data_IF_144630338333
#
_entry.id   IF_144630338333
#
_cell.length_a   1.000
_cell.length_b   1.000
_cell.length_c   1.000
_cell.angle_alpha   90.00
_cell.angle_beta   90.00
_cell.angle_gamma   90.00
#
_symmetry.space_group_name_H-M   'P 1'
#
loop_
_entity.id
_entity.type
_entity.pdbx_description
1 polymer ?
#
# COMPACT_ATOMS: atom_id res chain seq x y z
N UNK A 1 16.29 7.84 -0.83
CA UNK A 1 15.69 7.90 1.01
C UNK A 1 16.29 7.32 1.84
N UNK A 2 16.80 8.66 2.56
CA UNK A 2 18.22 8.37 3.75
C UNK A 2 17.86 7.64 4.83
N UNK A 3 19.07 6.94 5.37
CA UNK A 3 18.89 6.22 6.19
C UNK A 3 18.81 6.95 8.03
N UNK A 4 19.35 8.42 7.49
CA UNK A 4 19.35 9.05 8.99
C UNK A 4 17.80 10.11 9.67
N UNK A 5 16.40 9.38 9.19
CA UNK A 5 15.63 9.63 9.84
C UNK A 5 15.25 9.04 10.43
N UNK A 6 15.92 8.06 10.85
CA UNK A 6 15.49 6.97 12.00
C UNK A 6 16.23 7.26 13.50
N UNK A 7 17.45 7.82 13.41
CA UNK A 7 18.23 8.28 14.37
C UNK A 7 18.41 9.89 14.69
N UNK A 8 17.69 10.88 14.04
CA UNK A 8 17.62 12.35 14.32
C UNK A 8 16.55 12.73 15.56
N UNK A 9 17.22 13.24 16.65
CA UNK A 9 16.37 13.64 17.45
C UNK A 9 14.99 14.21 16.99
N UNK A 10 13.86 14.00 16.91
CA UNK A 10 13.00 15.16 16.36
C UNK A 10 12.92 16.53 16.31
N UNK A 11 13.66 17.11 17.65
CA UNK A 11 14.09 18.68 17.14
C UNK A 11 14.64 18.91 16.23
N UNK A 12 15.51 17.87 15.73
CA UNK A 12 16.55 18.56 14.55
C UNK A 12 15.90 18.04 13.10
N UNK A 13 14.82 17.03 13.23
CA UNK A 13 13.54 16.88 11.71
C UNK A 13 12.99 17.38 11.33
N UNK A 14 13.38 18.14 10.11
CA UNK A 14 12.43 18.90 9.01
C UNK A 14 11.56 18.75 8.83
N UNK A 15 11.23 17.70 8.68
CA UNK A 15 9.63 17.07 8.68
C UNK A 15 8.61 17.28 10.27
N UNK A 16 9.35 16.89 11.20
CA UNK A 16 8.73 17.32 12.17
C UNK A 16 7.89 18.27 12.35
N UNK A 17 9.06 19.81 12.33
CA UNK A 17 8.60 21.20 12.28
C UNK A 17 7.85 21.04 11.11
N UNK A 18 7.83 20.91 10.21
CA UNK A 18 6.63 20.96 9.18
C UNK A 18 5.26 20.30 9.53
N UNK A 19 5.49 19.16 9.92
CA UNK A 19 4.01 18.48 10.41
C UNK A 19 3.25 19.45 11.46
N UNK A 20 3.95 19.66 12.71
CA UNK A 20 3.73 20.53 13.69
C UNK A 20 3.45 21.86 13.64
N UNK A 21 3.77 22.77 12.22
CA UNK A 21 3.37 23.88 11.97
C UNK A 21 2.05 23.64 11.30
N UNK A 22 2.03 22.62 10.21
CA UNK A 22 0.58 22.08 9.42
C UNK A 22 -0.44 21.99 10.44
N UNK A 23 -0.35 21.42 11.63
CA UNK A 23 -1.23 20.89 12.93
C UNK A 23 -1.44 22.23 13.79
N UNK A 24 -0.84 23.42 13.46
CA UNK A 24 -1.07 24.32 13.96
C UNK A 24 -1.94 25.37 13.23
N UNK A 25 -1.39 25.17 12.09
CA UNK A 25 -2.13 26.20 10.88
C UNK A 25 -3.96 25.70 11.19
N UNK A 26 -3.69 24.18 10.59
CA UNK A 26 -4.96 23.48 10.74
C UNK A 26 -5.84 23.59 12.21
N UNK A 27 -5.69 24.65 12.97
CA UNK A 27 -6.20 24.18 14.52
C UNK A 27 -8.23 23.93 14.68
N UNK A 28 -8.49 23.95 13.70
CA UNK A 28 -9.44 23.93 13.41
C UNK A 28 -10.38 22.46 12.76
N UNK A 29 -9.75 22.44 12.19
CA UNK A 29 -9.80 20.65 11.78
C UNK A 29 -9.96 19.32 13.07
N UNK A 30 -10.60 18.39 12.78
CA UNK A 30 -10.51 17.00 13.00
C UNK A 30 -8.90 15.98 12.35
N UNK A 31 -8.57 15.96 13.73
CA UNK A 31 -7.17 15.10 13.70
C UNK A 31 -7.55 13.28 13.76
N UNK A 32 -7.20 12.75 12.88
CA UNK A 32 -7.44 11.13 12.36
C UNK A 32 -5.81 10.44 12.51
N UNK A 33 -5.87 9.41 13.51
CA UNK A 33 -4.49 9.03 13.80
C UNK A 33 -4.88 7.33 13.31
N UNK A 34 -4.19 7.07 12.21
CA UNK A 34 -4.13 5.92 11.77
C UNK A 34 -3.38 4.79 12.07
N UNK A 35 -2.74 4.72 13.04
CA UNK A 35 -1.44 4.27 13.50
C UNK A 35 -1.71 2.64 14.60
N UNK A 36 -1.47 1.94 14.59
CA UNK A 36 -1.65 0.73 16.28
C UNK A 36 -0.69 0.56 16.69
N UNK A 37 1.19 0.63 16.20
CA UNK A 37 2.27 0.32 16.88
C UNK A 37 2.81 1.50 17.68
N UNK A 38 2.53 0.74 19.11
CA UNK A 38 2.90 1.39 20.18
C UNK A 38 4.01 2.39 20.23
N UNK A 39 4.82 2.12 19.78
CA UNK A 39 6.32 3.24 20.20
C UNK A 39 5.71 3.80 19.12
N UNK A 40 5.57 3.82 17.83
CA UNK A 40 5.14 5.24 16.71
C UNK A 40 4.02 6.08 17.42
N UNK A 41 2.88 5.57 17.91
CA UNK A 41 1.83 6.23 18.32
C UNK A 41 2.30 6.82 19.42
N UNK A 42 3.04 6.49 20.61
CA UNK A 42 3.82 8.09 21.45
C UNK A 42 5.01 8.96 21.08
N UNK A 43 5.42 8.20 19.67
CA UNK A 43 5.78 9.60 19.02
C UNK A 43 4.62 10.72 18.39
N UNK A 44 4.00 9.47 18.32
CA UNK A 44 2.92 10.81 17.57
C UNK A 44 1.71 11.71 18.63
N UNK A 45 1.92 11.24 19.95
CA UNK A 45 1.39 11.77 20.75
C UNK A 45 2.12 12.99 21.27
N UNK A 46 3.34 12.71 21.41
CA UNK A 46 4.33 13.78 21.69
C UNK A 46 4.21 15.00 20.28
N UNK A 47 4.49 14.59 19.73
CA UNK A 47 4.41 15.21 18.16
C UNK A 47 2.83 16.61 18.56
N UNK A 48 1.74 15.77 18.53
CA UNK A 48 0.41 16.25 18.86
C UNK A 48 0.33 17.51 19.87
N UNK A 49 1.06 17.04 21.21
CA UNK A 49 1.40 17.74 22.20
C UNK A 49 2.28 18.86 21.95
N UNK A 50 3.58 19.14 20.95
CA UNK A 50 3.76 19.48 20.72
C UNK A 50 3.48 21.16 20.13
N UNK A 51 2.60 20.31 19.42
CA UNK A 51 1.84 21.26 18.77
C UNK A 51 0.79 22.34 18.84
N UNK A 52 0.34 21.60 20.26
CA UNK A 52 -0.72 22.62 21.10
C UNK A 52 -1.97 22.06 20.42
N UNK A 53 -2.51 21.00 19.77
CA UNK A 53 -2.90 19.86 19.48
C UNK A 53 -4.32 19.64 20.82
N UNK A 54 -5.13 20.22 20.50
CA UNK A 54 -6.68 19.76 22.12
C UNK A 54 -6.65 18.26 21.81
N UNK A 55 -6.59 17.28 22.18
CA UNK A 55 -6.81 16.41 22.42
C UNK A 55 -7.88 15.74 22.06
N UNK A 56 -9.23 16.36 22.58
CA UNK A 56 -10.83 16.51 22.27
C UNK A 56 -10.88 16.33 20.51
N UNK A 57 -10.28 16.66 19.90
CA UNK A 57 -9.96 17.25 18.52
C UNK A 57 -9.48 15.35 17.48
N UNK A 58 -8.78 14.72 18.17
CA UNK A 58 -7.91 13.82 17.94
C UNK A 58 -8.95 12.59 17.97
N UNK A 59 -8.84 11.43 17.15
CA UNK A 59 -9.57 10.43 17.34
C UNK A 59 -7.83 9.44 16.74
N UNK A 60 -7.96 8.25 17.57
CA UNK A 60 -6.93 7.33 17.30
C UNK A 60 -7.28 5.92 17.03
N UNK A 61 -7.07 5.59 15.95
CA UNK A 61 -7.44 4.35 15.64
C UNK A 61 -6.98 3.05 17.21
N UNK A 62 -8.30 2.61 17.35
CA UNK A 62 -8.05 1.60 18.62
C UNK A 62 -7.12 0.21 18.59
N UNK A 63 -6.68 -0.28 18.90
CA UNK A 63 -5.69 -1.49 18.75
C UNK A 63 -7.19 -2.68 18.55
N UNK A 64 -7.00 -3.47 17.67
CA UNK A 64 -8.29 -4.44 17.44
C UNK A 64 -7.57 -5.95 18.45
N UNK A 65 -8.64 -6.43 19.59
CA UNK A 65 -8.09 -7.84 19.78
C UNK A 65 -7.91 -8.84 19.38
N UNK A 66 -7.23 -9.48 19.24
CA UNK A 66 -5.94 -10.98 18.77
C UNK A 66 -7.07 -11.64 17.61
N UNK A 67 -8.85 -11.93 18.59
CA UNK A 67 -9.61 -12.30 17.89
C UNK A 67 -10.52 -11.97 17.33
N UNK A 68 -10.62 -10.41 16.80
CA UNK A 68 -10.87 -9.98 15.57
C UNK A 68 -10.47 -9.60 14.60
N UNK A 69 -11.21 -10.38 13.23
CA UNK A 69 -10.66 -10.27 12.09
C UNK A 69 -11.63 -9.39 11.10
N UNK A 70 -11.54 -8.32 11.47
CA UNK A 70 -11.59 -6.87 11.01
C UNK A 70 -10.74 -7.03 9.55
N UNK A 71 -11.17 -6.71 8.64
CA UNK A 71 -10.35 -6.41 7.57
C UNK A 71 -9.97 -4.50 8.10
N UNK A 72 -8.41 -4.72 7.65
CA UNK A 72 -7.81 -2.89 8.08
C UNK A 72 -8.19 -2.11 7.37
N UNK A 73 -8.92 -1.97 6.37
CA UNK A 73 -9.47 -1.10 5.35
C UNK A 73 -11.20 -0.90 6.27
N UNK A 74 -12.01 -1.82 6.77
CA UNK A 74 -12.92 -1.71 7.33
C UNK A 74 -12.56 -0.71 8.78
N UNK A 75 -11.73 -1.31 9.24
CA UNK A 75 -11.31 -0.23 10.59
C UNK A 75 -11.30 1.21 10.07
N UNK A 76 -10.63 1.61 8.88
CA UNK A 76 -10.28 2.78 8.41
C UNK A 76 -11.42 3.54 8.26
N UNK A 77 -12.21 3.15 7.42
CA UNK A 77 -13.64 3.71 7.27
C UNK A 77 -14.37 3.72 8.84
N UNK A 78 -14.27 2.81 9.56
CA UNK A 78 -14.96 2.81 10.56
C UNK A 78 -14.28 3.79 11.32
N UNK A 79 -13.25 4.17 11.34
CA UNK A 79 -12.67 5.63 12.41
C UNK A 79 -13.33 6.77 11.84
N UNK A 80 -12.84 6.65 10.40
CA UNK A 80 -13.43 7.82 9.15
C UNK A 80 -15.19 8.40 9.45
N UNK A 81 -15.35 7.37 9.83
CA UNK A 81 -17.25 7.85 10.00
C UNK A 81 -17.47 8.45 11.58
N UNK A 82 -15.92 8.60 12.27
CA UNK A 82 -16.42 9.00 13.59
C UNK A 82 -16.16 10.57 14.22
N UNK A 83 -16.86 11.62 14.88
CA UNK A 83 -16.45 12.69 14.99
C UNK A 83 -15.32 12.95 15.92
N UNK A 84 -14.80 13.60 15.97
CA UNK A 84 -14.07 14.01 17.24
C UNK A 84 -14.84 14.77 17.96
N UNK A 85 -15.04 14.54 19.82
CA UNK A 85 -15.82 15.08 20.49
C UNK A 85 -15.95 16.86 20.44
N UNK A 86 -14.68 17.88 20.36
CA UNK A 86 -14.71 18.65 19.92
C UNK A 86 -15.40 19.61 18.94
N UNK A 87 -15.90 18.52 17.96
CA UNK A 87 -16.67 19.23 16.89
C UNK A 87 -18.69 18.27 17.06
N UNK A 88 -19.31 19.26 16.58
CA UNK A 88 -20.48 18.75 16.01
C UNK A 88 -20.61 17.27 15.10
N UNK A 89 -20.49 16.45 15.54
CA UNK A 89 -21.24 15.16 14.15
C UNK A 89 -22.01 16.06 12.89
N UNK A 90 -23.44 16.95 12.92
CA UNK A 90 -24.20 17.53 11.98
C UNK A 90 -23.37 18.09 11.16
N UNK A 91 -21.96 18.44 11.16
CA UNK A 91 -21.19 19.73 10.30
C UNK A 91 -20.36 18.49 9.03
N UNK A 92 -20.45 17.25 9.79
CA UNK A 92 -19.71 16.09 9.27
C UNK A 92 -20.16 14.93 8.54
N UNK A 93 -21.59 15.32 7.88
CA UNK A 93 -22.21 14.12 7.31
C UNK A 93 -21.74 13.47 6.55
N UNK A 94 -22.14 11.65 6.92
CA UNK A 94 -21.31 10.85 6.04
C UNK A 94 -21.97 10.72 4.97
N UNK A 95 -21.28 10.59 3.56
CA UNK A 95 -21.91 10.42 2.03
C UNK A 95 -23.50 9.68 2.08
N UNK A 96 -23.96 9.78 1.53
CA UNK A 96 -25.07 8.86 1.27
C UNK A 96 -25.28 9.53 -0.45
N UNK A 97 -25.44 8.15 -1.32
CA UNK A 97 -24.64 6.73 -0.84
C UNK A 97 -23.46 6.58 -0.30
N UNK A 98 -23.00 5.68 0.65
CA UNK A 98 -22.05 5.55 1.38
C UNK A 98 -20.69 5.53 0.29
N UNK A 99 -19.34 5.78 0.72
CA UNK A 99 -18.22 5.33 -0.64
C UNK A 99 -17.84 3.92 -1.01
N UNK A 100 -17.39 4.07 -2.03
CA UNK A 100 -17.11 2.05 -2.38
C UNK A 100 -16.31 1.80 -1.41
N UNK A 101 -16.46 1.12 -0.47
CA UNK A 101 -14.88 0.33 0.58
C UNK A 101 -14.07 -0.03 -0.50
N UNK A 102 -14.16 -0.50 -1.81
CA UNK A 102 -13.39 -1.09 -2.69
C UNK A 102 -12.41 0.35 -3.41
N UNK A 103 -11.20 0.21 -3.55
CA UNK A 103 -10.48 1.20 -4.10
C UNK A 103 -10.62 1.18 -5.19
N UNK A 104 -11.02 2.47 -6.68
CA UNK A 104 -11.30 2.44 -7.86
C UNK A 104 -9.89 2.78 -8.41
N UNK A 105 -9.18 2.55 -9.39
CA UNK A 105 -8.11 2.79 -9.90
C UNK A 105 -9.21 2.59 -11.50
N UNK A 106 -8.73 4.70 -11.99
CA UNK A 106 -9.46 5.41 -12.89
C UNK A 106 -8.10 5.43 -13.94
N UNK A 107 -8.55 4.60 -15.12
CA UNK A 107 -7.45 4.75 -15.94
C UNK A 107 -8.57 6.16 -17.32
N UNK A 108 -7.13 6.36 -17.69
CA UNK A 108 -7.38 7.49 -18.67
C UNK A 108 -7.55 7.01 -19.61
N UNK A 109 -8.53 7.67 -20.91
CA UNK A 109 -8.67 7.63 -22.44
C UNK A 109 -7.57 7.16 -22.96
N UNK A 110 -6.33 8.00 -22.70
CA UNK A 110 -4.66 7.85 -23.07
C UNK A 110 -3.71 6.91 -22.10
N UNK A 111 -4.01 6.79 -21.07
CA UNK A 111 -3.66 5.09 -20.51
C UNK A 111 -4.19 3.76 -21.38
N UNK A 112 -5.41 4.24 -21.74
CA UNK A 112 -6.43 2.75 -22.34
C UNK A 112 -5.56 2.37 -24.19
N UNK A 113 -5.99 3.89 -24.70
CA UNK A 113 -5.03 3.35 -25.74
C UNK A 113 -3.58 3.46 -26.12
N UNK A 114 -2.71 4.19 -24.65
CA UNK A 114 -1.18 3.38 -24.99
C UNK A 114 -1.38 1.96 -24.72
N UNK A 115 -1.85 0.92 -24.13
CA UNK A 115 -2.01 0.27 -23.76
C UNK A 115 -2.76 -0.86 -25.03
N UNK A 116 -3.64 -0.56 -25.56
CA UNK A 116 -4.21 -0.87 -27.00
C UNK A 116 -3.17 -1.20 -27.82
N UNK A 117 -2.10 -0.33 -27.85
CA UNK A 117 -1.39 0.32 -28.72
C UNK A 117 0.25 -0.77 -28.28
N UNK A 118 0.41 -0.46 -27.08
CA UNK A 118 1.53 -2.20 -26.86
C UNK A 118 1.01 -2.88 -27.07
N UNK A 119 -0.30 -3.59 -27.07
CA UNK A 119 -1.01 -4.86 -27.15
C UNK A 119 -0.23 -5.13 -28.53
N UNK A 120 -1.46 -4.34 -29.55
CA UNK A 120 -0.90 -4.27 -30.89
C UNK A 120 0.07 -4.34 -31.06
N UNK A 121 1.30 -4.03 -31.00
CA UNK A 121 2.84 -3.97 -31.17
C UNK A 121 3.71 -5.40 -31.06
N UNK A 122 2.72 -5.87 -29.60
CA UNK A 122 3.24 -7.39 -29.75
C UNK A 122 2.41 -8.39 -30.02
N UNK A 123 1.66 -8.23 -30.38
CA UNK A 123 0.28 -8.93 -31.24
C UNK A 123 -0.31 -9.90 -30.22
N UNK A 124 -0.65 -9.26 -29.13
CA UNK A 124 -1.02 -9.63 -27.85
C UNK A 124 -2.66 -9.84 -28.06
N UNK A 125 -3.06 -8.79 -29.14
CA UNK A 125 -4.58 -8.26 -28.24
C UNK A 125 -5.70 -9.42 -28.49
N UNK A 126 -5.43 -10.08 -29.65
CA UNK A 126 -6.39 -11.26 -29.59
C UNK A 126 -6.05 -12.50 -28.85
N UNK A 127 -5.26 -12.44 -27.91
CA UNK A 127 -4.70 -13.39 -26.93
C UNK A 127 -5.54 -13.37 -25.52
N UNK A 128 -5.70 -14.16 -24.89
CA UNK A 128 -5.85 -14.10 -23.61
C UNK A 128 -4.71 -14.18 -22.22
N UNK A 129 -4.36 -12.78 -21.53
CA UNK A 129 -3.13 -12.42 -21.03
C UNK A 129 -3.42 -12.95 -19.20
N UNK A 130 -2.21 -14.03 -18.93
CA UNK A 130 -2.04 -13.91 -17.73
C UNK A 130 -1.07 -13.76 -16.98
N UNK A 131 -1.24 -12.30 -16.38
CA UNK A 131 -0.44 -11.70 -15.67
C UNK A 131 0.21 -12.78 -14.58
N UNK A 132 1.88 -12.41 -14.20
CA UNK A 132 2.08 -13.47 -13.04
C UNK A 132 3.07 -12.06 -12.74
N UNK A 133 3.20 -12.09 -11.42
CA UNK A 133 3.57 -10.65 -10.24
C UNK A 133 4.30 -11.70 -9.70
N UNK A 134 5.55 -12.29 -9.66
CA UNK A 134 6.37 -12.82 -8.38
C UNK A 134 7.55 -12.08 -7.25
N UNK A 135 7.28 -10.71 -7.72
CA UNK A 135 7.75 -9.93 -7.54
C UNK A 135 6.64 -9.30 -6.17
N UNK A 136 7.83 -8.56 -4.97
CA UNK A 136 7.12 -8.12 -3.87
C UNK A 136 7.93 -7.34 -3.02
N UNK A 137 7.64 -6.79 -1.81
CA UNK A 137 8.14 -4.99 -1.09
C UNK A 137 9.57 -5.80 -1.19
N UNK A 138 9.86 -6.81 -0.54
CA UNK A 138 11.18 -7.23 -0.35
C UNK A 138 12.53 -7.12 -1.50
N UNK A 139 11.72 -7.80 -2.34
CA UNK A 139 12.73 -8.06 -3.82
C UNK A 139 12.87 -6.48 -4.38
N UNK A 140 12.03 -5.57 -3.66
CA UNK A 140 12.53 -3.76 -4.67
C UNK A 140 13.33 -3.23 -3.09
N UNK A 141 13.70 -4.06 -1.93
CA UNK A 141 14.46 -3.52 -1.04
C UNK A 141 15.41 -3.46 -1.13
N UNK A 142 16.48 -2.31 -1.36
CA UNK A 142 18.17 -2.45 -0.86
C UNK A 142 18.63 -1.42 -2.33
N UNK A 143 19.88 -2.06 -2.57
CA UNK A 143 20.95 -1.86 -3.89
C UNK A 143 20.77 -3.19 -4.81
N UNK A 144 20.52 -4.68 -4.67
CA UNK A 144 20.31 -5.42 -5.71
C UNK A 144 18.93 -6.41 -5.09
N UNK A 145 18.85 -7.11 -5.86
CA UNK A 145 17.78 -8.16 -5.48
C UNK A 145 18.12 -8.91 -4.63
N UNK A 146 17.28 -8.90 -3.64
CA UNK A 146 17.16 -10.14 -2.25
C UNK A 146 16.36 -10.73 -2.10
N UNK A 147 16.54 -12.13 -2.22
CA UNK A 147 15.58 -13.04 -2.10
C UNK A 147 16.42 -13.57 -0.57
N UNK A 148 15.39 -13.84 -0.02
CA UNK A 148 15.52 -14.40 1.58
C UNK A 148 14.66 -15.60 1.71
N UNK A 149 15.37 -16.94 2.55
CA UNK A 149 14.56 -17.96 2.89
C UNK A 149 13.67 -17.60 3.98
N UNK A 150 13.64 -16.44 4.93
CA UNK A 150 12.81 -16.19 5.86
C UNK A 150 11.56 -15.31 5.08
N UNK A 151 11.80 -15.21 3.72
CA UNK A 151 10.58 -14.31 3.07
C UNK A 151 9.62 -15.06 3.01
N UNK A 152 8.25 -15.03 3.82
CA UNK A 152 7.36 -15.66 4.23
C UNK A 152 5.88 -15.61 2.59
N UNK A 153 6.44 -14.28 1.96
CA UNK A 153 5.77 -13.46 1.13
C UNK A 153 6.87 -14.01 -0.03
N UNK A 154 7.92 -14.87 -0.30
CA UNK A 154 8.95 -15.24 -1.65
C UNK A 154 8.19 -16.78 -1.55
N UNK A 155 7.64 -16.72 -3.42
CA UNK A 155 7.99 -18.50 -3.72
C UNK A 155 8.76 -19.11 -4.26
N UNK A 156 9.68 -19.99 -4.05
CA UNK A 156 11.08 -20.39 -4.95
C UNK A 156 10.36 -20.68 -6.22
N UNK A 157 11.42 -20.16 -7.01
CA UNK A 157 11.31 -20.15 -8.96
C UNK A 157 10.73 -21.88 -9.49
N UNK A 158 10.98 -22.45 -8.96
CA UNK A 158 10.63 -23.97 -8.94
C UNK A 158 9.14 -24.43 -8.96
N UNK A 159 8.19 -23.37 -8.03
CA UNK A 159 7.12 -23.58 -7.65
C UNK A 159 5.94 -22.75 -8.55
N UNK A 160 6.93 -21.39 -8.91
CA UNK A 160 6.08 -20.77 -10.12
C UNK A 160 6.38 -21.60 -11.43
N UNK A 161 7.49 -22.09 -11.69
CA UNK A 161 7.42 -23.15 -12.95
C UNK A 161 6.56 -23.82 -13.54
N UNK A 162 6.49 -24.66 -12.05
CA UNK A 162 5.28 -25.74 -11.65
C UNK A 162 3.89 -24.99 -11.83
N UNK A 163 3.66 -24.14 -11.39
CA UNK A 163 2.35 -23.51 -11.65
C UNK A 163 2.04 -22.82 -13.09
N UNK A 164 3.07 -22.24 -13.57
CA UNK A 164 3.29 -21.88 -15.19
C UNK A 164 3.27 -23.20 -16.43
N UNK A 165 3.31 -24.20 -15.80
CA UNK A 165 3.34 -25.28 -16.67
C UNK A 165 1.72 -25.45 -16.53
N UNK A 166 1.06 -25.40 -15.14
CA UNK A 166 -0.01 -26.32 -14.98
C UNK A 166 -1.07 -24.86 -15.78
N UNK A 167 -0.88 -24.01 -15.77
CA UNK A 167 -1.37 -22.79 -16.12
C UNK A 167 -1.26 -23.08 -17.30
N UNK A 168 -0.23 -23.09 -18.09
CA UNK A 168 -0.67 -23.62 -20.10
C UNK A 168 -1.08 -24.59 -20.03
N UNK A 169 -1.31 -26.05 -19.47
CA UNK A 169 -1.80 -26.78 -19.91
C UNK A 169 -3.51 -27.25 -19.55
N UNK A 170 -3.86 -25.55 -18.80
CA UNK A 170 -5.52 -25.59 -18.43
C UNK A 170 -5.71 -24.64 -19.51
N UNK A 171 -4.87 -23.44 -20.37
CA UNK A 171 -5.26 -22.09 -21.10
C UNK A 171 -4.11 -22.51 -22.20
N UNK A 172 -3.92 -23.29 -22.95
CA UNK A 172 -3.08 -23.22 -23.70
C UNK A 172 -2.61 -22.03 -24.65
N UNK A 173 -4.30 -21.49 -24.77
CA UNK A 173 -4.34 -20.25 -26.06
C UNK A 173 -3.68 -19.50 -25.06
N UNK A 174 -3.63 -19.10 -23.96
CA UNK A 174 -3.22 -17.76 -23.28
C UNK A 174 -1.67 -17.57 -23.47
N UNK A 175 -1.29 -16.34 -23.20
CA UNK A 175 -0.45 -16.20 -22.97
C UNK A 175 -0.06 -16.10 -21.62
N UNK A 176 1.46 -16.18 -20.96
CA UNK A 176 1.56 -15.85 -19.42
C UNK A 176 3.01 -14.87 -19.42
N UNK A 177 2.83 -13.76 -18.81
CA UNK A 177 3.61 -12.81 -19.03
C UNK A 177 3.78 -12.46 -17.79
N UNK A 178 5.43 -12.62 -17.26
CA UNK A 178 5.85 -12.53 -16.29
C UNK A 178 6.17 -10.65 -15.97
N UNK A 179 5.50 -10.34 -14.94
CA UNK A 179 5.38 -8.92 -14.54
C UNK A 179 6.55 -8.49 -13.31
N UNK A 180 6.91 -7.45 -13.71
CA UNK A 180 8.38 -7.00 -12.27
C UNK A 180 8.78 -5.66 -12.63
N UNK A 181 9.13 -5.11 -11.90
CA UNK A 181 10.19 -3.78 -12.34
C UNK A 181 11.72 -4.01 -12.93
N UNK A 182 12.12 -3.36 -13.53
CA UNK A 182 13.54 -3.53 -14.13
C UNK A 182 14.62 -4.59 -13.27
N UNK A 183 14.47 -4.82 -11.75
CA UNK A 183 15.31 -5.09 -10.72
C UNK A 183 14.84 -6.42 -10.10
N UNK A 184 13.71 -6.64 -11.01
CA UNK A 184 13.08 -8.02 -10.75
C UNK A 184 13.70 -8.89 -11.98
N UNK A 185 14.23 -8.49 -13.00
CA UNK A 185 14.64 -9.35 -14.09
C UNK A 185 15.12 -10.33 -13.85
N UNK A 186 16.21 -10.52 -13.46
CA UNK A 186 16.99 -11.66 -12.37
C UNK A 186 15.76 -12.69 -12.04
N UNK A 187 15.10 -12.22 -11.16
CA UNK A 187 14.18 -13.03 -10.64
C UNK A 187 12.98 -13.94 -11.56
N UNK A 188 12.73 -13.02 -12.76
CA UNK A 188 11.74 -13.37 -13.84
C UNK A 188 12.59 -14.19 -14.35
N UNK A 189 14.01 -13.81 -14.75
CA UNK A 189 14.82 -14.98 -15.38
C UNK A 189 14.65 -16.40 -15.43
N UNK A 190 15.16 -16.53 -13.84
CA UNK A 190 15.02 -17.18 -13.07
C UNK A 190 13.72 -18.54 -12.96
N UNK A 191 12.41 -17.74 -13.04
CA UNK A 191 11.16 -18.16 -13.24
C UNK A 191 10.69 -18.74 -14.42
N UNK A 192 11.30 -18.18 -15.13
CA UNK A 192 10.95 -18.38 -16.88
C UNK A 192 11.91 -19.63 -16.94
N UNK A 193 13.58 -19.97 -16.76
CA UNK A 193 14.19 -20.83 -16.87
C UNK A 193 13.94 -22.39 -16.40
N UNK A 194 13.06 -21.88 -14.83
CA UNK A 194 12.27 -23.26 -14.10
C UNK A 194 11.02 -23.42 -15.02
N UNK A 195 10.66 -23.05 -16.09
CA UNK A 195 9.44 -23.24 -16.84
C UNK A 195 10.00 -23.65 -18.14
N UNK A 196 11.23 -23.63 -18.61
CA UNK A 196 11.41 -24.40 -19.62
C UNK A 196 11.55 -25.56 -19.83
#
# INVERSE_FOLDING_TARGET
MSALHRYTAWVFDPAWWRTARALRAARAEPVYVCETDPRKLARIRRLLAASGTDPRRCLILAPEPAEACSHWVDRLVGLGRLTPPAFDAAAYPWPCPAPPGAPRLEVSAAAQADCDSWLEDKGWRERPLVLVQPGNRRTMRGRRLRLSAADDKAWPPERWGALLHRLHARLPQALIVLCGAPRESLLLEWIAAAAA
#
